data_IF_603376863079
#
_entry.id   IF_603376863079
#
_cell.length_a   1.000
_cell.length_b   1.000
_cell.length_c   1.000
_cell.angle_alpha   90.00
_cell.angle_beta   90.00
_cell.angle_gamma   90.00
#
_symmetry.space_group_name_H-M   'P 1'
#
loop_
_entity.id
_entity.type
_entity.pdbx_description
1 polymer ?
#
# COMPACT_ATOMS: atom_id res chain seq x y z
N UNK A 1 14.09 3.78 -22.08
CA UNK A 1 14.58 3.66 -20.73
C UNK A 1 14.24 2.07 -20.64
N UNK A 2 15.32 1.28 -20.14
CA UNK A 2 15.18 0.17 -19.53
C UNK A 2 13.70 0.09 -18.40
N UNK A 3 12.90 -1.31 -18.36
CA UNK A 3 12.17 -1.29 -17.30
C UNK A 3 12.45 -2.26 -16.94
N UNK A 4 12.54 -1.93 -14.94
CA UNK A 4 13.27 -3.11 -14.01
C UNK A 4 11.66 -2.89 -13.09
N UNK A 5 11.55 -4.54 -12.63
CA UNK A 5 10.90 -4.67 -11.77
C UNK A 5 11.57 -5.31 -10.84
N UNK A 6 11.47 -5.36 -9.37
CA UNK A 6 12.01 -5.33 -7.98
C UNK A 6 10.48 -6.42 -7.55
N UNK A 7 11.38 -7.53 -7.04
CA UNK A 7 10.80 -8.27 -6.33
C UNK A 7 11.59 -8.67 -4.97
N UNK A 8 10.76 -8.52 -3.95
CA UNK A 8 11.21 -8.65 -2.21
C UNK A 8 10.57 -10.11 -2.33
N UNK A 9 11.99 -10.60 -1.35
CA UNK A 9 11.61 -12.45 -1.30
C UNK A 9 11.87 -12.37 0.89
N UNK A 10 10.78 -12.10 0.86
CA UNK A 10 10.94 -12.16 2.62
C UNK A 10 11.72 -13.17 3.45
N UNK A 11 11.28 -14.17 3.04
CA UNK A 11 12.03 -15.20 3.55
C UNK A 11 13.81 -15.38 3.68
N UNK A 12 14.11 -14.59 2.36
CA UNK A 12 15.36 -15.09 1.69
C UNK A 12 16.46 -14.04 1.80
N UNK A 13 15.32 -12.40 2.79
CA UNK A 13 16.59 -11.67 2.78
C UNK A 13 17.44 -10.92 2.16
N UNK A 14 15.96 -10.52 0.60
CA UNK A 14 16.93 -10.21 -0.33
C UNK A 14 15.33 -9.29 -1.47
N UNK A 15 16.10 -8.53 -2.48
CA UNK A 15 15.61 -7.95 -3.09
C UNK A 15 16.01 -8.38 -5.15
N UNK A 16 15.10 -9.40 -5.55
CA UNK A 16 15.72 -9.18 -6.89
C UNK A 16 15.18 -8.13 -8.01
N UNK A 17 16.61 -8.19 -8.67
CA UNK A 17 16.42 -7.12 -9.76
C UNK A 17 15.93 -7.61 -11.15
N UNK A 18 15.12 -7.28 -11.92
CA UNK A 18 14.90 -8.20 -12.79
C UNK A 18 14.82 -7.13 -14.57
N UNK A 19 15.27 -6.90 -15.36
CA UNK A 19 15.06 -6.37 -16.40
C UNK A 19 13.56 -6.59 -17.39
N UNK A 20 12.91 -6.16 -17.36
CA UNK A 20 11.43 -6.19 -18.22
C UNK A 20 11.55 -5.77 -19.80
N UNK A 21 11.70 -6.92 -21.14
CA UNK A 21 11.21 -6.46 -22.35
C UNK A 21 9.56 -5.86 -22.65
N UNK A 22 9.64 -4.35 -22.54
CA UNK A 22 8.20 -3.87 -22.81
C UNK A 22 7.75 -4.22 -24.12
N UNK A 23 8.26 -4.80 -24.91
CA UNK A 23 7.38 -5.54 -25.74
C UNK A 23 6.88 -6.94 -25.80
N UNK A 24 7.39 -7.69 -24.74
CA UNK A 24 6.79 -8.99 -24.79
C UNK A 24 6.89 -9.48 -23.30
N UNK A 25 6.96 -8.33 -23.08
CA UNK A 25 7.14 -9.14 -21.11
C UNK A 25 7.86 -9.58 -20.23
N UNK A 26 8.96 -10.30 -21.49
CA UNK A 26 9.66 -10.99 -21.04
C UNK A 26 10.83 -10.44 -19.62
N UNK A 27 10.76 -11.19 -19.02
CA UNK A 27 11.97 -10.58 -17.62
C UNK A 27 13.05 -11.44 -17.36
N UNK A 28 14.11 -10.81 -17.60
CA UNK A 28 15.79 -11.30 -17.41
C UNK A 28 16.45 -10.69 -16.08
N UNK A 29 16.82 -11.81 -15.34
CA UNK A 29 17.55 -11.41 -13.99
C UNK A 29 18.86 -10.44 -14.09
N UNK A 30 18.95 -9.29 -13.56
CA UNK A 30 19.77 -8.49 -13.45
C UNK A 30 20.89 -8.68 -12.70
N UNK A 31 20.37 -9.14 -11.34
CA UNK A 31 21.11 -9.25 -10.23
C UNK A 31 20.13 -9.28 -8.73
N UNK A 32 20.56 -9.34 -7.47
CA UNK A 32 20.32 -9.27 -6.10
C UNK A 32 20.83 -8.63 -5.35
N UNK A 33 20.03 -7.89 -4.85
CA UNK A 33 20.18 -7.30 -3.37
C UNK A 33 20.05 -7.20 -2.08
N UNK A 34 21.24 -8.08 -1.23
CA UNK A 34 20.72 -8.53 0.25
C UNK A 34 19.87 -7.38 0.83
N UNK A 35 19.01 -7.64 1.89
CA UNK A 35 18.34 -6.44 2.55
C UNK A 35 17.40 -7.35 3.72
N UNK A 36 18.10 -7.44 4.75
CA UNK A 36 17.95 -8.06 6.36
C UNK A 36 16.57 -7.18 6.45
N UNK A 37 16.02 -8.10 7.40
CA UNK A 37 14.38 -8.18 7.91
C UNK A 37 13.51 -8.37 7.69
N UNK A 38 13.31 -9.24 6.38
CA UNK A 38 12.23 -9.33 5.98
C UNK A 38 11.89 -8.38 5.31
N UNK A 39 12.19 -7.76 4.12
CA UNK A 39 11.66 -7.19 3.19
C UNK A 39 10.31 -7.56 2.31
N UNK A 40 9.46 -6.63 2.24
CA UNK A 40 7.92 -7.07 2.13
C UNK A 40 7.14 -6.03 1.01
N UNK A 41 6.57 -5.49 1.70
CA UNK A 41 5.63 -4.14 1.08
C UNK A 41 6.57 -2.94 -0.33
N UNK A 42 6.57 -3.30 -1.32
CA UNK A 42 7.38 -2.12 -1.87
C UNK A 42 6.54 -0.52 -2.30
N UNK A 43 7.07 0.31 -2.59
CA UNK A 43 6.26 1.38 -3.48
C UNK A 43 7.49 2.04 -3.71
N UNK A 44 6.98 2.62 -4.88
CA UNK A 44 7.89 3.47 -6.10
C UNK A 44 7.78 5.06 -6.03
N UNK A 45 8.31 5.79 -5.97
CA UNK A 45 8.27 7.20 -5.77
C UNK A 45 7.54 7.95 -7.40
N UNK A 46 6.59 8.60 -7.71
CA UNK A 46 6.24 9.04 -9.30
C UNK A 46 7.52 9.31 -9.66
N UNK A 47 8.43 9.85 -9.57
CA UNK A 47 9.57 9.88 -10.78
C UNK A 47 10.45 9.00 -11.15
N UNK A 48 10.17 7.33 -10.33
CA UNK A 48 10.69 5.93 -10.61
C UNK A 48 12.21 6.05 -10.07
N UNK A 49 12.71 7.37 -9.55
CA UNK A 49 14.12 7.55 -9.05
C UNK A 49 14.36 6.80 -7.46
N UNK A 50 13.39 6.17 -6.67
CA UNK A 50 13.32 6.19 -5.33
C UNK A 50 12.64 4.69 -5.18
N UNK A 51 12.95 3.59 -4.40
CA UNK A 51 11.64 2.76 -3.99
C UNK A 51 12.15 2.62 -2.51
N UNK A 52 10.76 2.51 -1.79
CA UNK A 52 10.27 2.10 -0.45
C UNK A 52 10.22 0.62 -0.37
N UNK A 53 11.17 0.11 0.74
CA UNK A 53 10.84 -1.02 1.78
C UNK A 53 10.37 -1.12 2.76
N UNK A 54 9.59 -1.88 3.23
CA UNK A 54 8.86 -2.18 4.42
C UNK A 54 9.62 -3.96 4.90
N UNK A 55 9.98 -3.64 5.88
CA UNK A 55 10.76 -4.93 6.47
C UNK A 55 9.57 -5.45 7.97
N UNK A 56 9.46 -6.79 7.69
CA UNK A 56 8.32 -7.03 8.75
C UNK A 56 8.43 -7.70 10.09
N UNK A 57 9.90 -8.22 9.44
CA UNK A 57 10.95 -9.01 10.84
C UNK A 57 11.37 -7.88 11.36
N UNK A 58 11.90 -6.50 11.12
CA UNK A 58 12.33 -5.81 11.85
C UNK A 58 11.82 -4.33 12.28
N UNK A 59 10.27 -4.02 11.55
CA UNK A 59 9.68 -3.14 12.10
C UNK A 59 10.39 -2.17 11.32
N UNK A 60 10.79 -1.83 10.05
CA UNK A 60 11.73 -0.74 9.40
C UNK A 60 11.01 -0.24 7.96
N UNK A 61 11.74 0.44 7.41
CA UNK A 61 11.15 1.45 6.24
C UNK A 61 12.50 1.63 5.72
N UNK A 62 12.93 1.30 4.93
CA UNK A 62 14.27 1.83 3.79
C UNK A 62 13.81 2.34 2.56
N UNK A 63 14.54 3.42 2.46
CA UNK A 63 14.67 4.10 0.89
C UNK A 63 15.83 3.41 0.22
N UNK A 64 15.57 3.35 -0.85
CA UNK A 64 16.87 3.06 -2.11
C UNK A 64 17.05 4.09 -3.47
N UNK A 65 17.43 4.29 -3.20
CA UNK A 65 18.07 5.12 -5.09
C UNK A 65 18.19 4.43 -6.25
N UNK A 66 17.39 4.37 -7.40
CA UNK A 66 17.39 3.73 -8.23
C UNK A 66 18.15 4.35 -9.13
N UNK A 67 19.19 2.99 -9.79
CA UNK A 67 19.91 3.46 -10.86
C UNK A 67 19.06 3.24 -12.31
N UNK A 68 19.30 4.37 -13.07
CA UNK A 68 18.26 4.08 -14.20
C UNK A 68 18.86 2.97 -15.39
N UNK A 69 19.37 3.20 -15.52
CA UNK A 69 20.43 2.36 -16.28
C UNK A 69 20.67 0.81 -16.11
N UNK A 70 21.05 0.67 -14.87
CA UNK A 70 21.19 -0.83 -14.29
C UNK A 70 20.38 -1.18 -13.82
N UNK A 71 19.40 -0.66 -13.37
CA UNK A 71 18.18 -0.84 -12.40
C UNK A 71 18.53 -1.37 -11.13
N UNK A 72 20.04 -0.99 -10.34
CA UNK A 72 20.48 -1.55 -8.90
C UNK A 72 20.33 -0.24 -7.93
N UNK A 73 19.94 -1.20 -7.04
CA UNK A 73 19.57 -0.17 -5.70
C UNK A 73 20.78 0.11 -4.80
N UNK A 74 20.84 1.68 -4.58
CA UNK A 74 21.74 2.12 -3.84
C UNK A 74 21.12 2.25 -2.11
N UNK A 75 21.18 2.06 -0.94
CA UNK A 75 20.16 2.30 -0.18
C UNK A 75 20.65 3.90 0.42
N UNK A 76 19.34 5.09 0.84
CA UNK A 76 19.49 6.30 1.32
C UNK A 76 19.11 6.75 2.35
N UNK A 77 18.30 6.27 3.02
CA UNK A 77 17.88 5.67 4.58
C UNK A 77 17.21 4.99 5.05
N UNK A 78 17.18 4.21 6.23
CA UNK A 78 16.34 3.74 7.33
C UNK A 78 15.52 4.58 8.20
N UNK A 79 14.69 4.22 8.28
CA UNK A 79 13.99 4.67 9.77
C UNK A 79 13.04 3.45 10.50
N UNK A 80 13.09 3.41 11.73
CA UNK A 80 12.03 2.73 12.53
C UNK A 80 10.81 2.44 12.55
N UNK A 81 9.88 1.81 12.45
CA UNK A 81 8.41 1.74 12.52
C UNK A 81 8.17 1.51 14.14
N UNK A 82 7.01 1.79 14.60
CA UNK A 82 6.47 1.42 15.51
C UNK A 82 5.70 0.03 15.79
N UNK A 83 5.62 -0.45 14.46
CA UNK A 83 4.95 -1.99 14.10
C UNK A 83 5.66 -2.33 12.52
N UNK A 84 5.10 -3.91 12.31
CA UNK A 84 5.10 -4.36 10.64
C UNK A 84 4.39 -3.35 9.48
N UNK A 85 4.82 -2.97 8.99
CA UNK A 85 4.28 -2.52 7.88
C UNK A 85 3.49 -3.52 6.84
N UNK A 86 2.55 -3.43 6.74
CA UNK A 86 1.63 -4.51 5.88
C UNK A 86 1.67 -3.70 4.32
N UNK A 87 1.43 -2.78 3.95
CA UNK A 87 1.70 -1.82 2.78
C UNK A 87 2.08 -0.82 2.76
N UNK A 88 3.03 -0.23 1.84
CA UNK A 88 3.27 1.03 1.56
C UNK A 88 2.79 1.61 0.22
N UNK A 89 2.88 2.67 0.03
CA UNK A 89 2.71 3.82 -1.32
C UNK A 89 3.51 5.20 -0.71
N UNK A 90 2.89 5.70 -2.42
CA UNK A 90 3.55 6.73 -2.13
C UNK A 90 2.23 8.44 -2.98
N UNK A 91 2.17 9.00 -1.99
CA UNK A 91 1.21 10.10 -2.34
C UNK A 91 2.04 10.54 -3.98
N UNK A 92 0.52 11.29 -5.02
CA UNK A 92 0.98 11.30 -6.15
C UNK A 92 2.03 12.15 -6.21
N UNK A 93 2.33 13.04 -5.53
CA UNK A 93 3.42 13.99 -5.76
C UNK A 93 4.50 14.23 -5.06
N UNK A 94 4.99 12.20 -4.47
CA UNK A 94 6.59 11.65 -4.23
C UNK A 94 6.06 12.87 -2.72
N UNK A 95 5.70 13.59 -2.15
CA UNK A 95 6.25 14.07 -0.78
C UNK A 95 6.05 13.13 0.01
N UNK A 96 5.64 12.21 0.37
CA UNK A 96 5.28 11.45 1.27
C UNK A 96 4.74 9.68 0.86
N UNK A 97 5.15 8.91 1.85
CA UNK A 97 5.36 7.54 2.32
C UNK A 97 4.11 7.38 3.21
N UNK A 98 2.95 6.57 2.53
CA UNK A 98 1.70 5.82 3.32
C UNK A 98 2.06 4.75 3.71
N UNK A 99 1.81 4.17 4.82
CA UNK A 99 1.88 2.61 5.33
C UNK A 99 0.76 2.39 6.03
N UNK A 100 0.77 1.00 6.24
CA UNK A 100 -0.89 0.44 7.05
C UNK A 100 0.02 -0.54 7.72
N UNK A 101 -0.78 -0.98 8.97
CA UNK A 101 -0.26 -1.47 9.67
C UNK A 101 -1.53 -2.43 10.15
N UNK A 102 -1.62 -3.63 9.83
CA UNK A 102 -3.13 -4.93 9.88
C UNK A 102 -2.24 -5.47 11.43
N UNK A 103 -1.97 -5.24 11.55
CA UNK A 103 -1.82 -6.08 13.72
C UNK A 103 -1.93 -4.82 14.14
N UNK A 104 -1.46 -3.36 13.95
CA UNK A 104 -1.50 -1.93 14.73
C UNK A 104 -2.40 -1.22 14.43
N UNK A 105 -3.61 -1.87 14.22
CA UNK A 105 -4.53 -0.93 13.70
C UNK A 105 -4.34 1.12 13.43
N UNK A 106 -3.31 0.88 12.64
CA UNK A 106 -2.76 2.23 12.24
C UNK A 106 -2.36 2.55 10.87
N UNK A 107 -2.70 3.67 10.59
CA UNK A 107 -1.58 4.40 9.31
C UNK A 107 -1.12 5.09 9.52
N UNK A 108 0.16 5.18 8.81
CA UNK A 108 0.99 6.23 9.38
C UNK A 108 1.23 6.95 7.55
N UNK A 109 2.01 8.29 8.00
CA UNK A 109 2.17 8.73 6.76
C UNK A 109 3.94 9.57 7.18
N UNK A 110 5.24 9.11 6.44
CA UNK A 110 5.55 9.86 6.37
C UNK A 110 6.77 10.71 5.47
N UNK A 111 7.17 12.26 5.49
CA UNK A 111 7.87 13.15 4.55
C UNK A 111 8.74 12.48 4.05
N UNK A 112 8.93 12.96 2.98
CA UNK A 112 9.92 12.64 1.95
C UNK A 112 11.16 13.08 1.74
N UNK A 113 12.29 13.65 2.22
CA UNK A 113 13.56 14.55 2.36
C UNK A 113 13.93 14.66 0.66
N UNK A 114 14.31 15.75 0.64
CA UNK A 114 15.04 16.49 -0.87
C UNK A 114 15.89 15.48 -1.45
N UNK A 115 16.36 14.62 -0.70
CA UNK A 115 17.57 13.61 -1.08
C UNK A 115 16.79 12.09 -1.29
N UNK A 116 15.04 11.95 -1.45
CA UNK A 116 14.44 10.90 -1.92
C UNK A 116 14.11 10.11 -0.21
N UNK A 117 15.03 10.50 0.78
CA UNK A 117 14.71 9.41 2.16
C UNK A 117 13.46 9.54 2.71
N UNK A 118 13.06 8.36 3.37
CA UNK A 118 11.90 8.80 4.25
C UNK A 118 12.62 9.52 5.60
N UNK A 119 11.76 10.59 6.32
CA UNK A 119 11.95 11.11 7.40
C UNK A 119 11.32 10.56 8.68
N UNK A 120 11.84 11.02 9.93
CA UNK A 120 11.47 10.15 10.98
C UNK A 120 11.68 11.45 11.84
N UNK A 121 10.68 11.47 12.86
CA UNK A 121 9.23 10.60 13.07
C UNK A 121 8.11 11.20 11.61
N UNK A 122 7.52 10.52 11.77
CA UNK A 122 6.40 10.58 10.91
C UNK A 122 5.17 11.23 11.07
N UNK A 123 4.83 12.22 10.02
CA UNK A 123 3.93 13.82 10.43
C UNK A 123 2.90 13.04 10.88
N UNK A 124 2.19 11.94 10.66
CA UNK A 124 0.86 11.18 11.34
C UNK A 124 1.21 9.96 10.99
N UNK A 125 0.49 9.69 12.71
CA UNK A 125 0.61 8.01 13.34
C UNK A 125 -1.04 8.04 13.40
N UNK A 126 -2.01 7.63 12.83
CA UNK A 126 -3.31 7.93 12.97
C UNK A 126 -3.78 6.67 13.02
N UNK A 127 -4.65 6.05 14.44
CA UNK A 127 -5.26 5.04 14.81
C UNK A 127 -6.64 4.62 14.11
N UNK A 128 -6.58 3.51 12.96
CA UNK A 128 -7.76 3.32 12.39
C UNK A 128 -8.73 2.30 13.26
N UNK A 129 -8.22 1.15 12.27
CA UNK A 129 -8.63 -0.01 13.16
C UNK A 129 -8.39 -1.38 12.87
N UNK A 130 -8.01 -2.26 13.68
CA UNK A 130 -7.81 -3.74 13.24
C UNK A 130 -7.64 -4.00 11.60
N UNK A 131 -6.88 -5.01 11.17
CA UNK A 131 -6.40 -5.61 9.98
C UNK A 131 -6.93 -4.54 8.61
N UNK A 132 -5.90 -2.97 8.92
CA UNK A 132 -5.54 -1.83 7.99
C UNK A 132 -4.70 -2.80 7.24
N UNK A 133 -5.19 -2.93 6.08
CA UNK A 133 -4.35 -3.92 4.73
C UNK A 133 -3.69 -3.22 3.76
N UNK A 134 -4.24 -1.77 3.22
CA UNK A 134 -3.98 -0.55 2.38
C UNK A 134 -4.24 1.15 2.75
N UNK A 135 -3.43 1.11 2.16
CA UNK A 135 -3.87 2.46 2.14
C UNK A 135 -3.17 3.36 0.78
N UNK A 136 -3.97 4.34 -0.23
CA UNK A 136 -3.25 5.64 -1.17
C UNK A 136 -4.35 6.44 -1.32
N UNK A 137 -3.45 7.26 -1.89
CA UNK A 137 -4.46 8.53 -2.02
C UNK A 137 -4.84 8.08 -3.36
N UNK A 138 -6.25 9.02 -3.71
CA UNK A 138 -6.64 9.26 -4.60
C UNK A 138 -6.07 9.96 -6.35
N UNK A 139 -6.57 9.77 -7.50
CA UNK A 139 -5.81 10.32 -8.49
C UNK A 139 -5.58 11.67 -8.43
N UNK A 140 -6.50 12.44 -7.23
CA UNK A 140 -6.46 13.96 -7.14
C UNK A 140 -5.66 14.01 -5.93
N UNK A 141 -4.91 13.57 -5.59
CA UNK A 141 -4.27 13.81 -4.28
C UNK A 141 -4.71 13.83 -2.94
N UNK A 142 -6.31 14.25 -2.81
CA UNK A 142 -7.19 14.81 -2.11
C UNK A 142 -7.94 14.17 -1.22
N UNK A 143 -8.07 12.64 -0.90
CA UNK A 143 -8.22 11.58 -0.62
C UNK A 143 -7.34 10.40 -0.25
N UNK A 144 -7.71 9.80 0.37
CA UNK A 144 -7.27 8.16 0.71
C UNK A 144 -8.19 7.00 1.33
N UNK A 145 -8.15 6.34 1.09
CA UNK A 145 -8.76 4.89 1.55
C UNK A 145 -7.96 4.02 2.32
N UNK A 146 -8.13 3.01 3.18
CA UNK A 146 -8.07 2.10 4.18
C UNK A 146 -9.21 1.21 4.52
N UNK A 147 -8.39 0.08 3.54
CA UNK A 147 -9.67 -1.02 3.72
C UNK A 147 -8.97 -1.96 4.84
N UNK A 148 -10.35 -2.59 5.50
CA UNK A 148 -9.69 -3.39 6.76
C UNK A 148 -10.53 -4.39 6.74
N UNK A 149 -9.67 -5.84 6.17
CA UNK A 149 -9.95 -7.13 6.49
C UNK A 149 -10.61 -7.84 7.81
N UNK A 150 -12.35 -8.09 7.52
CA UNK A 150 -13.14 -8.72 8.56
C UNK A 150 -12.31 -10.19 8.33
N UNK A 151 -11.75 -10.76 9.73
CA UNK A 151 -11.05 -12.23 10.20
C UNK A 151 -12.73 -12.77 10.66
N UNK A 152 -12.71 -13.89 9.80
CA UNK A 152 -13.48 -14.86 10.15
C UNK A 152 -12.83 -15.73 10.91
N UNK A 153 -13.39 -16.26 11.97
CA UNK A 153 -13.10 -17.43 12.66
C UNK A 153 -12.73 -18.40 12.17
N UNK A 154 -13.10 -18.93 10.68
CA UNK A 154 -12.99 -20.00 10.18
C UNK A 154 -11.78 -19.86 8.72
N UNK A 155 -11.23 -18.63 8.94
CA UNK A 155 -9.88 -18.61 7.83
C UNK A 155 -9.11 -19.74 7.48
N UNK A 156 -9.52 -20.50 6.74
CA UNK A 156 -8.55 -21.73 5.90
C UNK A 156 -6.65 -21.64 6.06
N UNK A 157 -6.49 -20.19 6.25
CA UNK A 157 -5.25 -19.38 5.96
C UNK A 157 -4.71 -19.22 7.41
N UNK A 158 -5.79 -18.95 8.30
CA UNK A 158 -5.00 -18.72 9.75
C UNK A 158 -5.63 -19.42 10.75
N UNK A 159 -5.00 -19.78 11.73
CA UNK A 159 -6.19 -19.91 12.87
C UNK A 159 -6.84 -19.03 13.31
N UNK A 160 -8.64 -18.82 13.91
CA UNK A 160 -9.45 -17.81 14.71
C UNK A 160 -8.35 -16.78 15.52
N UNK A 161 -8.19 -15.92 15.54
CA UNK A 161 -7.94 -15.08 16.17
C UNK A 161 -8.85 -13.82 17.01
N UNK A 162 -8.36 -13.58 18.02
CA UNK A 162 -9.17 -13.04 18.57
C UNK A 162 -9.85 -11.05 18.25
N UNK A 163 -9.00 -10.92 17.44
CA UNK A 163 -9.32 -9.85 16.30
C UNK A 163 -9.88 -9.22 15.44
N UNK A 164 -11.09 -9.29 15.35
CA UNK A 164 -12.08 -8.95 14.06
C UNK A 164 -11.41 -7.74 13.56
N UNK A 165 -11.63 -7.46 12.12
CA UNK A 165 -11.30 -6.29 11.55
C UNK A 165 -12.83 -6.05 11.07
N UNK A 166 -13.10 -4.72 11.17
CA UNK A 166 -14.43 -4.31 10.77
C UNK A 166 -14.92 -4.20 9.39
N UNK A 167 -14.33 -5.15 8.60
CA UNK A 167 -14.92 -5.32 7.21
C UNK A 167 -15.67 -4.08 6.16
N UNK A 168 -15.13 -3.04 6.27
CA UNK A 168 -15.02 -1.65 5.82
C UNK A 168 -14.06 -0.84 4.88
N UNK A 169 -14.15 0.17 4.50
CA UNK A 169 -13.79 0.76 3.99
C UNK A 169 -13.31 2.27 4.99
N UNK A 170 -12.57 2.93 5.44
CA UNK A 170 -12.10 4.00 5.76
C UNK A 170 -12.12 4.87 5.21
N UNK A 171 -11.82 5.77 5.21
CA UNK A 171 -12.13 7.41 4.08
C UNK A 171 -11.76 8.35 4.44
N UNK A 172 -10.67 9.35 3.92
CA UNK A 172 -10.06 10.03 4.90
C UNK A 172 -9.84 11.43 3.73
N UNK A 173 -9.81 12.25 3.50
CA UNK A 173 -9.35 13.51 3.37
C UNK A 173 -7.48 13.83 3.80
N UNK A 174 -7.13 14.03 2.29
CA UNK A 174 -5.51 13.90 2.78
C UNK A 174 -5.26 15.50 2.27
N UNK A 175 -4.40 16.24 2.99
CA UNK A 175 -3.81 17.50 2.91
C UNK A 175 -2.21 17.15 2.02
N UNK A 176 -2.21 17.37 0.75
CA UNK A 176 -1.04 17.38 0.01
C UNK A 176 0.14 17.63 0.34
N UNK A 177 -0.11 19.05 1.17
CA UNK A 177 1.29 20.01 1.65
C UNK A 177 1.81 19.30 2.99
N UNK A 178 1.14 18.71 4.12
CA UNK A 178 1.42 18.78 5.54
C UNK A 178 1.20 17.13 5.75
N UNK A 179 0.53 16.19 4.65
CA UNK A 179 0.73 14.70 4.47
C UNK A 179 -0.52 14.16 6.04
N UNK A 180 -0.99 15.31 6.33
CA UNK A 180 -2.08 14.85 7.24
C UNK A 180 -3.41 14.41 6.81
N UNK A 181 -4.10 13.34 7.29
CA UNK A 181 -5.20 12.42 7.06
C UNK A 181 -6.12 13.40 8.51
N UNK A 182 -7.43 13.34 8.05
CA UNK A 182 -8.57 14.04 8.60
C UNK A 182 -10.00 13.24 8.06
N UNK A 183 -10.41 12.68 9.03
CA UNK A 183 -11.81 11.58 8.38
C UNK A 183 -12.62 12.48 7.83
N UNK A 184 -13.15 11.39 6.48
CA UNK A 184 -14.08 11.93 5.57
C UNK A 184 -15.50 11.69 6.31
N UNK A 185 -16.73 12.28 5.85
CA UNK A 185 -18.08 12.02 6.14
C UNK A 185 -18.32 12.15 5.06
N UNK A 186 -19.64 10.64 5.22
CA UNK A 186 -18.96 9.58 6.05
C UNK A 186 -17.76 8.89 6.29
N UNK A 187 -17.44 8.39 7.52
CA UNK A 187 -16.22 7.63 7.97
C UNK A 187 -15.58 6.54 6.95
N UNK A 188 -16.80 5.83 6.82
CA UNK A 188 -16.90 4.59 6.56
C UNK A 188 -17.87 4.20 5.50
N UNK A 189 -16.98 3.02 4.77
CA UNK A 189 -18.33 2.43 3.93
C UNK A 189 -18.70 1.48 4.57
N UNK A 190 -20.07 0.90 4.73
CA UNK A 190 -20.12 -0.22 5.21
C UNK A 190 -20.29 -1.42 3.75
N UNK A 191 -19.87 -2.49 4.17
CA UNK A 191 -19.87 -3.43 3.41
C UNK A 191 -20.86 -4.97 3.57
N UNK A 192 -21.45 -5.58 2.40
CA UNK A 192 -21.74 -7.06 2.73
C UNK A 192 -21.03 -7.53 3.81
N UNK A 193 -21.47 -8.71 4.72
CA UNK A 193 -21.21 -9.56 6.04
C UNK A 193 -19.92 -10.28 4.42
N UNK A 194 -19.15 -10.88 5.32
CA UNK A 194 -17.40 -11.53 4.39
C UNK A 194 -17.27 -10.86 3.15
N UNK A 195 -16.70 -9.86 2.93
CA UNK A 195 -16.27 -9.22 1.85
C UNK A 195 -14.92 -9.45 1.81
N UNK A 196 -14.64 -8.56 3.09
CA UNK A 196 -12.76 -8.79 3.12
C UNK A 196 -12.19 -7.71 2.36
N UNK A 197 -12.33 -6.37 2.47
CA UNK A 197 -11.66 -5.95 1.47
C UNK A 197 -9.99 -5.74 2.29
N UNK A 198 -9.33 -5.81 0.68
CA UNK A 198 -7.94 -5.95 0.95
C UNK A 198 -6.87 -5.25 0.11
N UNK A 199 -6.72 -4.77 -1.23
CA UNK A 199 -6.17 -4.08 -1.97
C UNK A 199 -7.46 -3.21 -2.77
N UNK A 200 -6.91 -2.19 -3.18
CA UNK A 200 -7.54 -1.67 -4.27
C UNK A 200 -6.57 -1.15 -5.71
N UNK A 201 -7.23 -0.56 -6.97
CA UNK A 201 -6.48 0.11 -7.71
C UNK A 201 -7.82 1.42 -8.34
N UNK A 202 -7.38 2.13 -9.09
CA UNK A 202 -8.32 3.02 -9.52
C UNK A 202 -8.12 3.23 -10.58
N UNK A 203 -9.45 3.28 -11.59
CA UNK A 203 -9.77 3.34 -13.35
C UNK A 203 -8.70 4.33 -13.50
N UNK A 204 -7.88 3.96 -14.60
CA UNK A 204 -6.98 5.24 -15.01
C UNK A 204 -7.57 5.92 -15.74
N UNK A 205 -8.62 6.07 -15.91
CA UNK A 205 -9.49 7.59 -16.61
C UNK A 205 -11.00 7.80 -16.14
N UNK A 206 -11.22 7.01 -15.43
CA UNK A 206 -12.75 7.14 -14.87
C UNK A 206 -12.59 7.14 -13.36
N UNK A 207 -13.78 7.81 -12.71
CA UNK A 207 -14.02 7.71 -10.86
C UNK A 207 -14.47 6.69 -11.37
N UNK A 208 -13.60 5.56 -10.98
CA UNK A 208 -14.14 4.43 -10.48
C UNK A 208 -12.67 4.10 -9.83
N UNK A 209 -12.91 2.79 -8.42
CA UNK A 209 -12.25 1.86 -7.76
C UNK A 209 -13.10 0.59 -7.64
N UNK A 210 -12.18 -0.22 -7.75
CA UNK A 210 -11.75 -1.69 -7.88
C UNK A 210 -11.20 -2.08 -6.55
N UNK A 211 -12.18 -2.90 -5.20
CA UNK A 211 -11.70 -3.57 -4.54
C UNK A 211 -11.13 -4.99 -4.71
N UNK A 212 -10.24 -5.51 -4.26
CA UNK A 212 -10.61 -6.74 -4.05
C UNK A 212 -11.26 -7.17 -2.78
N UNK A 213 -11.94 -8.53 -2.50
CA UNK A 213 -12.48 -9.18 -1.67
C UNK A 213 -11.83 -10.19 -0.95
N UNK A 214 -11.04 -10.45 -0.03
CA UNK A 214 -10.10 -11.50 0.35
C UNK A 214 -11.67 -12.63 0.66
N UNK A 215 -12.07 -12.62 1.63
CA UNK A 215 -12.97 -13.32 2.12
C UNK A 215 -13.77 -13.82 1.05
N UNK A 216 -14.76 -12.67 0.52
CA UNK A 216 -15.84 -12.58 -0.37
C UNK A 216 -15.20 -13.71 -1.52
N UNK A 217 -13.59 -13.88 -2.15
CA UNK A 217 -13.13 -14.07 -3.28
C UNK A 217 -14.18 -14.00 -4.86
N UNK A 218 -14.09 -11.94 -4.45
CA UNK A 218 -14.79 -11.40 -5.33
C UNK A 218 -13.89 -10.13 -5.46
N UNK A 219 -14.39 -9.35 -6.20
CA UNK A 219 -14.13 -8.07 -6.77
C UNK A 219 -15.17 -6.94 -6.56
N UNK A 220 -15.17 -5.81 -5.79
CA UNK A 220 -16.01 -4.91 -6.08
C UNK A 220 -16.03 -3.53 -6.55
N UNK A 221 -16.99 -3.23 -7.86
CA UNK A 221 -16.38 -1.72 -8.02
C UNK A 221 -17.22 -0.35 -7.72
N UNK A 222 -16.80 0.48 -6.99
CA UNK A 222 -17.06 1.45 -6.65
C UNK A 222 -16.86 3.26 -7.67
N UNK A 223 -18.29 3.71 -7.40
CA UNK A 223 -17.69 5.01 -8.36
C UNK A 223 -17.53 5.73 -7.25
N UNK A 224 -16.65 6.30 -7.58
CA UNK A 224 -15.81 7.71 -6.78
C UNK A 224 -16.22 8.79 -6.86
N UNK A 225 -16.89 9.64 -5.59
CA UNK A 225 -16.90 11.31 -5.78
C UNK A 225 -16.39 12.05 -5.42
N UNK A 226 -15.40 12.09 -7.12
CA UNK A 226 -13.85 13.07 -6.17
C UNK A 226 -13.95 14.44 -6.32
N UNK A 227 -15.29 15.10 -5.73
CA UNK A 227 -15.64 16.16 -5.55
C UNK A 227 -15.42 15.97 -3.54
N UNK A 228 -16.70 14.72 -3.31
CA UNK A 228 -16.69 14.40 -2.05
C UNK A 228 -15.65 13.65 -1.00
N UNK A 229 -14.73 13.09 -1.79
CA UNK A 229 -13.88 11.57 -1.55
C UNK A 229 -15.08 10.58 -1.13
N UNK A 230 -15.98 10.32 -1.63
CA UNK A 230 -17.00 9.38 -1.41
C UNK A 230 -17.21 7.80 -2.22
N UNK A 231 -17.35 6.63 -1.84
CA UNK A 231 -17.23 5.44 -2.45
C UNK A 231 -18.82 4.98 -1.99
N UNK A 232 -19.51 4.53 -3.45
CA UNK A 232 -20.78 3.81 -3.86
C UNK A 232 -20.39 2.75 -5.02
N UNK A 233 -20.58 1.72 -3.66
CA UNK A 233 -20.99 0.54 -4.60
C UNK A 233 -21.52 0.00 -5.31
N UNK A 234 -21.11 -0.51 -6.92
CA UNK A 234 -22.59 -0.32 -7.71
C UNK A 234 -21.93 -1.80 -8.39
N UNK A 235 -21.50 -2.64 -8.63
CA UNK A 235 -21.40 -3.97 -8.85
C UNK A 235 -20.08 -4.83 -7.88
N UNK A 236 -20.39 -6.07 -7.77
CA UNK A 236 -19.90 -7.10 -7.11
C UNK A 236 -19.81 -8.51 -8.18
N UNK A 237 -18.59 -8.66 -8.58
CA UNK A 237 -18.44 -10.08 -9.14
C UNK A 237 -17.46 -10.57 -8.41
N UNK A 238 -17.29 -12.59 -8.61
CA UNK A 238 -16.68 -13.26 -7.76
C UNK A 238 -15.95 -13.64 -8.67
N UNK A 239 -14.61 -14.10 -8.36
CA UNK A 239 -13.46 -14.87 -9.00
C UNK A 239 -13.13 -16.00 -9.06
N UNK A 240 -14.01 -16.61 -8.31
CA UNK A 240 -14.28 -17.93 -8.35
C UNK A 240 -15.33 -18.43 -9.13
N UNK A 241 -14.85 -19.72 -10.32
CA UNK A 241 -16.02 -20.25 -11.47
C UNK A 241 -17.26 -20.55 -11.13
#
# INVERSE_FOLDING_TARGET
MPNYMYVSLQDDDKILVLAMDAATGKLTPKGELPVAGGPSSTAISPDRKTIYVGHRNSNEMSSYRIDSDTGGLTQIGKVSLEASPTFLSTDRNGRFVLSSYYQGAHVAVHAIGNDGAVSDPPVEWLETAMAAHAIQTDPSNKFAFVPHIARLNDSVMQPPGDALGPNAISQFRFDENTGHLTPNSPLKVELAEFLGPRHYCFHPSLNVVYFSNEQGCSVTGYRLDSSAGTLAAFQTITTLP
#
